data_IF_407233817973
#
_entry.id   IF_407233817973
#
_cell.length_a   1.000
_cell.length_b   1.000
_cell.length_c   1.000
_cell.angle_alpha   90.00
_cell.angle_beta   90.00
_cell.angle_gamma   90.00
#
_symmetry.space_group_name_H-M   'P 1'
#
loop_
_entity.id
_entity.type
_entity.pdbx_description
1 polymer ?
#
# COMPACT_ATOMS: atom_id res chain seq x y z
N UNK A 1 15.76 -3.54 18.90
CA UNK A 1 15.20 -2.19 18.29
C UNK A 1 14.05 -1.93 19.76
N UNK A 2 14.27 -0.62 20.52
CA UNK A 2 13.03 -0.68 21.37
C UNK A 2 12.33 0.11 20.88
N UNK A 3 10.84 0.34 21.03
CA UNK A 3 9.97 1.55 20.66
C UNK A 3 9.15 1.67 21.85
N UNK A 4 8.73 2.62 22.54
CA UNK A 4 8.15 3.23 24.14
C UNK A 4 7.45 4.24 23.51
N UNK A 5 6.20 4.44 23.64
CA UNK A 5 5.67 5.53 24.02
C UNK A 5 5.20 5.79 25.50
N UNK A 6 5.32 7.15 26.02
CA UNK A 6 5.08 7.25 27.62
C UNK A 6 3.45 8.47 27.57
N UNK A 7 2.74 8.01 28.12
CA UNK A 7 1.94 8.98 28.53
C UNK A 7 1.39 9.57 26.85
N UNK A 8 0.83 9.28 26.26
CA UNK A 8 0.36 9.49 24.65
C UNK A 8 -1.27 9.60 24.85
N UNK A 9 -1.76 10.56 24.09
CA UNK A 9 -3.40 10.52 23.33
C UNK A 9 -3.28 11.00 22.19
N UNK A 10 -4.25 10.48 22.00
CA UNK A 10 -5.44 10.85 20.35
C UNK A 10 -6.46 11.34 20.17
N UNK A 11 -6.19 12.55 19.15
CA UNK A 11 -8.27 13.09 19.41
C UNK A 11 -7.99 13.61 18.02
N UNK A 12 -9.34 13.37 17.64
CA UNK A 12 -9.86 14.15 16.29
C UNK A 12 -10.55 15.36 16.78
N UNK A 13 -10.36 16.52 16.47
CA UNK A 13 -10.51 18.00 16.84
C UNK A 13 -10.87 17.47 18.24
N UNK A 14 -12.12 17.73 18.59
CA UNK A 14 -12.72 17.89 20.19
C UNK A 14 -13.15 16.16 21.07
N UNK A 15 -12.76 15.80 20.31
CA UNK A 15 -13.15 14.03 20.68
C UNK A 15 -11.78 13.48 20.73
N UNK A 16 -11.13 12.90 21.96
CA UNK A 16 -10.57 11.75 22.82
C UNK A 16 -11.06 10.75 22.20
N UNK A 17 -9.93 9.71 21.40
CA UNK A 17 -9.78 8.30 21.17
C UNK A 17 -9.41 7.64 22.05
N UNK A 18 -7.85 8.18 22.41
CA UNK A 18 -7.19 7.50 23.22
C UNK A 18 -6.55 8.19 23.82
N UNK A 19 -6.67 7.56 25.54
CA UNK A 19 -6.07 8.26 26.39
C UNK A 19 -4.87 7.85 27.12
N UNK A 20 -4.08 7.82 27.99
CA UNK A 20 -2.71 7.91 28.97
C UNK A 20 -2.55 6.44 28.27
N UNK A 21 -1.58 6.53 26.76
CA UNK A 21 -1.17 5.42 26.20
C UNK A 21 -0.20 5.26 26.47
N UNK A 22 0.06 4.11 27.05
CA UNK A 22 1.66 3.62 27.35
C UNK A 22 1.84 2.21 26.87
N UNK A 23 3.09 2.40 26.38
CA UNK A 23 3.36 0.85 25.05
C UNK A 23 4.57 0.89 24.82
N UNK A 24 5.33 -0.25 24.81
CA UNK A 24 6.46 -0.87 24.57
C UNK A 24 6.60 -1.97 23.69
N UNK A 25 7.41 -1.80 22.67
CA UNK A 25 7.86 -2.85 21.64
C UNK A 25 9.35 -3.44 21.61
N UNK A 26 9.72 -4.45 22.02
CA UNK A 26 10.99 -4.72 22.59
C UNK A 26 11.03 -5.86 21.07
N UNK A 27 12.21 -5.93 20.97
CA UNK A 27 12.96 -7.22 20.00
C UNK A 27 12.12 -8.06 19.61
N UNK A 28 12.11 -8.69 18.73
CA UNK A 28 11.25 -10.37 18.66
C UNK A 28 9.37 -10.19 19.07
N UNK A 29 9.00 -9.09 19.86
CA UNK A 29 8.15 -9.10 20.38
C UNK A 29 6.58 -9.23 19.44
N UNK A 30 5.75 -10.26 19.78
CA UNK A 30 4.81 -10.19 18.63
C UNK A 30 3.58 -10.00 19.70
N UNK A 31 3.23 -8.87 19.20
CA UNK A 31 1.41 -8.13 20.13
C UNK A 31 0.20 -7.87 19.38
N UNK A 32 -0.95 -8.38 20.22
CA UNK A 32 -1.65 -8.49 19.59
C UNK A 32 -2.63 -7.36 20.33
N UNK A 33 -3.31 -6.47 19.55
CA UNK A 33 -3.91 -5.44 19.71
C UNK A 33 -5.54 -6.15 20.08
N UNK A 34 -6.09 -6.55 20.95
CA UNK A 34 -7.68 -6.93 20.97
C UNK A 34 -8.26 -5.57 21.35
N UNK A 35 -9.98 -5.41 21.16
CA UNK A 35 -10.89 -5.09 21.85
C UNK A 35 -12.41 -4.74 20.69
N UNK A 36 -13.50 -4.37 21.23
CA UNK A 36 -14.45 -4.12 20.32
C UNK A 36 -14.05 -2.96 19.14
N UNK A 37 -15.04 -3.68 18.48
CA UNK A 37 -14.93 -2.24 17.10
C UNK A 37 -15.06 -1.07 17.28
N UNK A 38 -14.28 0.05 16.81
CA UNK A 38 -14.59 1.54 17.41
C UNK A 38 -14.00 1.74 18.83
N UNK A 39 -13.20 0.92 19.15
CA UNK A 39 -12.28 0.99 20.63
C UNK A 39 -10.36 1.74 20.18
N UNK A 40 -10.34 2.51 19.11
CA UNK A 40 -9.11 2.99 18.66
C UNK A 40 -7.67 2.55 18.70
N UNK A 41 -7.93 0.97 18.02
CA UNK A 41 -6.91 -0.28 17.65
C UNK A 41 -6.42 -0.04 16.02
N UNK A 42 -7.12 0.65 15.31
CA UNK A 42 -6.45 1.32 14.06
C UNK A 42 -6.00 2.28 14.30
N UNK A 43 -6.27 3.26 14.73
CA UNK A 43 -6.06 4.63 15.54
C UNK A 43 -4.61 4.08 16.25
N UNK A 44 -4.19 3.56 16.69
CA UNK A 44 -3.13 3.48 17.51
C UNK A 44 -1.82 2.64 16.13
N UNK A 45 -2.38 1.66 15.92
CA UNK A 45 -1.94 1.16 14.86
C UNK A 45 -1.31 2.07 13.63
N UNK A 46 -1.85 3.54 13.16
CA UNK A 46 -1.68 4.55 12.35
C UNK A 46 -0.59 5.41 13.52
N UNK A 47 -1.03 5.60 15.00
CA UNK A 47 0.06 6.42 15.23
C UNK A 47 1.15 5.93 15.31
N UNK A 48 1.76 4.67 15.50
CA UNK A 48 2.77 4.12 15.41
C UNK A 48 3.32 4.21 14.65
N UNK A 49 3.05 4.15 12.92
CA UNK A 49 3.76 4.53 12.02
C UNK A 49 3.33 5.95 11.92
N UNK A 50 2.72 7.18 12.12
CA UNK A 50 2.91 8.66 12.06
C UNK A 50 2.48 9.26 13.38
N UNK A 51 3.69 9.41 14.00
CA UNK A 51 3.80 10.41 15.21
C UNK A 51 2.96 11.02 15.34
N UNK A 52 3.01 12.14 14.37
CA UNK A 52 2.08 13.42 14.65
C UNK A 52 0.55 12.99 15.05
N UNK A 53 0.24 12.02 15.58
CA UNK A 53 -0.88 12.06 15.71
C UNK A 53 -1.29 11.59 17.10
N UNK A 54 0.21 11.86 17.84
CA UNK A 54 0.79 12.23 19.44
C UNK A 54 0.48 13.09 19.99
N UNK A 55 -0.37 13.13 21.06
CA UNK A 55 -0.30 14.19 21.75
C UNK A 55 0.13 13.95 23.45
N UNK A 56 -0.02 14.85 24.34
CA UNK A 56 0.21 14.45 25.29
C UNK A 56 -0.80 14.20 26.29
N UNK A 57 -0.75 13.38 26.72
CA UNK A 57 -1.88 12.35 27.62
C UNK A 57 -1.75 13.14 29.22
N UNK A 58 -2.77 13.02 29.60
CA UNK A 58 -3.62 13.42 30.95
C UNK A 58 -2.60 12.73 32.18
N UNK A 59 -1.85 11.99 32.22
CA UNK A 59 -0.98 11.38 33.01
C UNK A 59 0.07 11.94 33.67
N UNK A 60 0.38 11.81 34.95
CA UNK A 60 1.47 12.25 35.59
C UNK A 60 2.50 12.03 35.26
N UNK A 61 3.04 11.41 34.14
CA UNK A 61 4.54 10.93 33.45
C UNK A 61 4.05 12.10 32.42
N UNK A 62 5.50 12.63 32.06
CA UNK A 62 5.41 13.57 31.08
C UNK A 62 5.72 12.62 29.60
N UNK A 63 5.06 13.10 28.50
CA UNK A 63 5.04 12.41 27.34
C UNK A 63 6.16 12.23 26.72
N UNK A 64 6.68 11.05 26.56
CA UNK A 64 7.80 11.05 25.83
C UNK A 64 7.53 9.63 24.68
N UNK A 65 8.28 9.77 23.34
CA UNK A 65 8.73 8.92 22.06
C UNK A 65 10.32 8.71 22.46
N UNK A 66 10.22 7.14 22.60
CA UNK A 66 12.13 6.69 22.75
C UNK A 66 11.65 5.62 21.47
N UNK A 67 12.79 5.65 20.95
CA UNK A 67 12.89 5.16 19.79
C UNK A 67 14.07 4.82 19.33
N UNK A 68 15.03 3.40 19.55
CA UNK A 68 16.52 3.04 19.16
C UNK A 68 16.78 2.44 17.67
N UNK A 69 17.38 4.00 17.57
CA UNK A 69 17.84 3.80 16.12
C UNK A 69 16.71 4.21 15.15
N UNK A 70 16.87 4.05 13.66
CA UNK A 70 15.90 4.13 12.67
C UNK A 70 15.23 3.33 12.31
N UNK A 71 13.95 2.87 13.12
CA UNK A 71 13.44 1.19 12.62
C UNK A 71 12.77 1.57 11.34
N UNK A 72 12.78 0.92 10.45
CA UNK A 72 11.83 0.86 9.19
C UNK A 72 10.18 0.10 9.72
N UNK A 73 9.60 0.80 9.61
CA UNK A 73 8.10 0.56 9.66
C UNK A 73 7.21 0.05 8.66
N UNK A 74 6.93 -1.10 8.45
CA UNK A 74 6.08 -1.76 7.82
C UNK A 74 4.63 -1.71 7.96
N UNK A 75 3.85 -0.77 7.63
CA UNK A 75 2.40 -1.02 7.39
C UNK A 75 1.61 -1.72 7.30
N UNK A 76 0.37 -2.40 7.35
CA UNK A 76 -0.16 -3.59 6.24
C UNK A 76 -1.58 -3.13 6.54
N UNK A 77 -2.15 -1.97 5.56
CA UNK A 77 -3.20 -1.05 5.73
C UNK A 77 -4.62 -2.28 5.89
N UNK A 78 -5.63 -2.45 6.67
CA UNK A 78 -6.67 -2.68 6.00
C UNK A 78 -6.97 -2.67 4.65
N UNK A 79 -7.66 -3.73 3.92
CA UNK A 79 -7.49 -3.59 2.26
C UNK A 79 -8.95 -2.88 2.23
N UNK A 80 -9.47 -1.62 1.57
CA UNK A 80 -10.63 -1.38 1.59
C UNK A 80 -10.38 -1.17 0.04
N UNK A 81 -11.00 -1.05 -0.81
CA UNK A 81 -11.08 -1.48 -2.64
C UNK A 81 -11.62 -0.30 -2.59
N UNK A 82 -11.37 0.78 -3.23
CA UNK A 82 -11.43 2.42 -3.53
C UNK A 82 -12.65 2.73 -4.46
N UNK A 83 -12.89 1.14 -5.37
CA UNK A 83 -14.14 1.21 -6.12
C UNK A 83 -14.35 -0.23 -6.34
N UNK A 84 -15.49 -0.89 -5.86
CA UNK A 84 -15.96 -2.06 -5.46
C UNK A 84 -16.33 -2.72 -6.88
N UNK A 85 -16.43 -1.97 -7.92
CA UNK A 85 -17.24 -1.89 -8.95
C UNK A 85 -15.97 -1.94 -10.26
N UNK A 86 -14.77 -1.97 -9.82
CA UNK A 86 -13.70 -2.79 -10.69
C UNK A 86 -13.31 -4.07 -10.82
N UNK A 87 -12.78 -4.46 -11.69
CA UNK A 87 -12.39 -5.67 -12.33
C UNK A 87 -11.53 -6.18 -11.13
N UNK A 88 -10.67 -7.54 -10.82
CA UNK A 88 -9.70 -7.72 -9.95
C UNK A 88 -8.46 -7.66 -10.97
N UNK A 89 -8.74 -7.83 -12.26
CA UNK A 89 -7.37 -6.99 -13.28
C UNK A 89 -7.12 -5.73 -13.27
N UNK A 90 -8.22 -4.95 -12.84
CA UNK A 90 -8.03 -2.99 -12.74
C UNK A 90 -7.48 -2.73 -11.51
N UNK A 91 -7.89 -3.88 -10.67
CA UNK A 91 -6.91 -3.65 -9.23
C UNK A 91 -5.34 -4.20 -9.00
N UNK A 92 -4.98 -5.33 -9.91
CA UNK A 92 -3.93 -5.61 -9.94
C UNK A 92 -2.93 -5.35 -10.43
N UNK A 93 -3.46 -4.24 -11.81
CA UNK A 93 -2.68 -3.47 -12.71
C UNK A 93 -2.37 -2.30 -11.92
N UNK A 94 -3.07 -1.66 -10.81
CA UNK A 94 -2.81 -0.18 -10.18
C UNK A 94 -1.53 -0.41 -9.30
N UNK A 95 -1.03 -1.63 -9.06
CA UNK A 95 0.37 -2.12 -8.80
C UNK A 95 1.36 -1.81 -10.02
N UNK A 96 1.28 -1.99 -10.96
CA UNK A 96 1.94 -1.57 -12.14
C UNK A 96 1.53 -0.78 -12.78
N UNK A 97 0.71 0.50 -12.37
CA UNK A 97 0.55 1.61 -12.80
C UNK A 97 1.58 2.24 -13.69
N UNK A 98 2.17 2.20 -13.25
CA UNK A 98 4.19 3.04 -14.09
C UNK A 98 4.46 2.57 -14.83
N UNK A 99 4.03 0.99 -15.56
CA UNK A 99 5.04 0.45 -16.41
C UNK A 99 3.39 -0.01 -17.14
N UNK A 100 2.38 0.54 -16.84
CA UNK A 100 1.16 0.64 -17.88
C UNK A 100 1.04 1.83 -18.41
N UNK A 101 1.28 2.90 -18.20
CA UNK A 101 1.52 4.15 -18.17
C UNK A 101 2.65 3.91 -19.35
N UNK A 102 3.52 3.45 -19.30
CA UNK A 102 5.03 3.58 -19.85
C UNK A 102 4.57 2.70 -21.15
N UNK A 103 3.94 1.92 -20.91
CA UNK A 103 3.81 0.72 -22.22
C UNK A 103 2.79 1.68 -23.24
N UNK A 104 1.28 2.33 -22.53
CA UNK A 104 0.47 2.91 -23.49
C UNK A 104 1.45 3.80 -23.70
N UNK A 105 2.43 4.84 -23.86
CA UNK A 105 3.00 5.92 -23.95
C UNK A 105 3.91 5.08 -25.34
N UNK A 106 5.11 4.06 -25.46
CA UNK A 106 5.91 3.79 -26.15
C UNK A 106 4.78 3.53 -27.30
N UNK A 107 3.55 2.57 -27.22
CA UNK A 107 2.60 2.43 -28.18
C UNK A 107 2.23 3.36 -28.88
N UNK A 108 1.46 4.87 -28.21
CA UNK A 108 1.77 5.94 -29.14
C UNK A 108 3.24 6.64 -29.66
N UNK A 109 4.20 6.34 -29.39
CA UNK A 109 5.00 6.61 -30.14
C UNK A 109 5.47 6.06 -30.98
N UNK A 110 5.21 4.65 -31.34
CA UNK A 110 5.47 3.16 -31.68
C UNK A 110 4.19 4.09 -33.49
N UNK A 111 2.91 4.31 -33.03
CA UNK A 111 2.06 4.63 -33.62
C UNK A 111 2.36 6.14 -34.61
N UNK A 112 2.60 6.93 -34.01
CA UNK A 112 3.18 8.04 -34.89
C UNK A 112 4.48 8.13 -35.71
N UNK A 113 5.69 6.92 -35.31
CA UNK A 113 6.79 6.47 -36.09
C UNK A 113 5.99 6.31 -37.51
N UNK A 114 5.17 5.31 -37.90
CA UNK A 114 4.71 5.16 -38.92
C UNK A 114 4.34 6.41 -39.94
N UNK A 115 4.16 7.11 -39.35
CA UNK A 115 3.76 8.57 -40.21
C UNK A 115 4.54 9.76 -40.15
N UNK A 116 5.59 9.80 -38.89
CA UNK A 116 6.32 10.68 -39.33
C UNK A 116 7.66 10.05 -38.14
N UNK A 117 8.82 10.48 -39.25
CA UNK A 117 9.88 10.15 -38.28
C UNK A 117 10.96 11.47 -38.17
N UNK A 118 10.61 12.13 -36.66
CA UNK A 118 11.44 12.80 -36.13
C UNK A 118 13.00 12.20 -35.49
N UNK A 119 14.21 12.26 -36.08
CA UNK A 119 15.48 12.09 -34.81
C UNK A 119 14.80 11.69 -33.00
N UNK A 120 14.14 13.20 -32.59
CA UNK A 120 13.79 13.28 -31.24
C UNK A 120 12.48 12.07 -30.94
N UNK A 121 11.61 12.27 -31.59
CA UNK A 121 11.11 10.76 -31.71
C UNK A 121 11.53 9.28 -31.66
N UNK A 122 12.48 9.03 -32.17
CA UNK A 122 12.85 8.17 -32.41
C UNK A 122 13.86 7.73 -30.86
N UNK A 123 14.68 8.81 -30.36
CA UNK A 123 14.96 8.56 -29.42
C UNK A 123 14.46 8.76 -28.44
N UNK A 124 13.66 9.58 -27.91
CA UNK A 124 12.46 9.09 -26.89
C UNK A 124 12.37 7.87 -26.80
N UNK A 125 11.45 7.14 -27.83
CA UNK A 125 11.06 5.96 -28.05
C UNK A 125 11.94 4.76 -27.75
N UNK A 126 13.15 4.55 -28.25
CA UNK A 126 14.40 3.89 -27.43
C UNK A 126 14.78 4.67 -26.13
N UNK A 127 14.81 5.10 -25.96
CA UNK A 127 15.38 5.25 -24.27
C UNK A 127 13.70 4.82 -23.43
N UNK A 128 12.74 4.86 -23.70
CA UNK A 128 11.66 4.67 -23.24
C UNK A 128 11.07 2.95 -23.04
N UNK A 129 11.68 2.60 -24.37
CA UNK A 129 11.82 1.15 -24.70
C UNK A 129 12.67 0.06 -23.60
N UNK A 130 13.91 0.87 -23.31
CA UNK A 130 14.78 0.31 -22.34
C UNK A 130 14.49 0.28 -20.82
N UNK A 131 13.66 1.86 -20.43
CA UNK A 131 13.09 2.14 -19.66
C UNK A 131 12.54 0.51 -19.04
N UNK A 132 11.40 0.33 -20.10
CA UNK A 132 9.87 -0.57 -20.11
C UNK A 132 10.58 -2.26 -19.59
N UNK A 133 11.41 -2.36 -20.82
CA UNK A 133 12.85 -3.32 -20.63
C UNK A 133 13.49 -3.82 -19.17
N UNK A 134 14.08 -2.72 -18.70
CA UNK A 134 14.73 -2.77 -17.72
C UNK A 134 13.85 -2.98 -16.13
N UNK A 135 12.65 -2.21 -15.84
CA UNK A 135 11.73 -2.31 -15.05
C UNK A 135 10.84 -3.76 -14.73
N UNK A 136 11.47 -4.45 -16.20
CA UNK A 136 10.42 -5.80 -16.08
C UNK A 136 9.01 -5.73 -16.99
N UNK A 137 9.24 -5.00 -17.92
CA UNK A 137 7.91 -4.39 -19.06
C UNK A 137 7.17 -5.68 -19.32
N UNK A 138 8.05 -6.23 -19.97
CA UNK A 138 7.78 -7.62 -20.87
C UNK A 138 7.56 -8.80 -20.09
N UNK A 139 7.50 -8.51 -18.58
CA UNK A 139 7.55 -10.10 -17.63
C UNK A 139 5.95 -9.66 -16.55
N UNK A 140 5.98 -8.60 -16.39
CA UNK A 140 4.84 -8.18 -15.33
C UNK A 140 3.79 -8.77 -15.38
N UNK A 141 3.29 -9.17 -16.90
CA UNK A 141 1.68 -9.58 -17.13
C UNK A 141 1.85 -11.24 -16.57
N UNK A 142 3.29 -11.82 -16.86
CA UNK A 142 3.61 -13.22 -16.54
C UNK A 142 3.54 -13.32 -15.00
N UNK A 143 4.12 -12.39 -14.48
CA UNK A 143 4.08 -12.50 -13.07
C UNK A 143 2.78 -12.09 -12.34
N UNK A 144 1.85 -11.52 -12.45
CA UNK A 144 0.54 -11.08 -12.18
C UNK A 144 -0.29 -12.68 -12.10
N UNK A 145 -0.22 -13.28 -13.59
CA UNK A 145 -0.74 -13.87 -13.58
C UNK A 145 -0.53 -15.35 -13.06
N UNK A 146 0.94 -15.73 -12.53
CA UNK A 146 1.51 -16.59 -12.22
C UNK A 146 1.24 -16.59 -10.23
N UNK A 147 0.90 -15.05 -9.63
CA UNK A 147 0.51 -14.97 -8.72
C UNK A 147 -0.63 -15.06 -8.05
N UNK A 148 -1.69 -14.58 -9.26
CA UNK A 148 -2.78 -15.32 -9.31
C UNK A 148 -3.15 -16.70 -9.09
N UNK A 149 -2.69 -17.34 -10.27
CA UNK A 149 -2.90 -18.94 -10.26
C UNK A 149 -2.30 -19.52 -8.75
N UNK A 150 -1.27 -18.65 -7.98
CA UNK A 150 -0.88 -19.16 -7.06
C UNK A 150 -2.16 -19.10 -5.66
N UNK A 151 -2.60 -18.06 -5.55
CA UNK A 151 -3.11 -17.84 -4.64
C UNK A 151 -5.00 -18.44 -5.03
N UNK A 152 -5.35 -18.88 -6.13
CA UNK A 152 -6.34 -20.04 -6.70
C UNK A 152 -7.23 -19.29 -7.05
N UNK A 153 -7.01 -18.40 -7.77
CA UNK A 153 -7.39 -17.65 -8.86
C UNK A 153 -7.10 -17.75 -10.27
N UNK A 154 -8.16 -18.48 -11.43
CA UNK A 154 -8.64 -18.56 -12.55
C UNK A 154 -7.92 -17.17 -13.26
N UNK A 155 -8.09 -17.57 -14.77
CA UNK A 155 -7.99 -16.25 -15.82
C UNK A 155 -9.05 -15.71 -15.93
N UNK A 156 -10.62 -16.32 -15.77
CA UNK A 156 -11.71 -15.94 -15.75
C UNK A 156 -12.14 -14.97 -14.41
N UNK A 157 -11.48 -15.03 -13.63
CA UNK A 157 -11.86 -14.64 -12.39
C UNK A 157 -10.91 -12.68 -12.74
N UNK A 158 -10.34 -13.08 -13.60
CA UNK A 158 -9.78 -11.45 -14.54
C UNK A 158 -10.68 -10.33 -14.17
N UNK A 159 -11.91 -10.99 -14.61
CA UNK A 159 -12.87 -9.74 -15.92
C UNK A 159 -13.99 -9.77 -14.47
N UNK A 160 -13.59 -10.18 -13.68
CA UNK A 160 -15.09 -10.41 -12.27
C UNK A 160 -14.28 -9.41 -11.34
N UNK A 161 -15.52 -8.66 -11.12
CA UNK A 161 -15.48 -7.55 -9.80
C UNK A 161 -15.22 -7.75 -8.70
N UNK A 162 -15.01 -6.58 -8.16
CA UNK A 162 -14.35 -6.89 -6.80
C UNK A 162 -15.97 -7.23 -5.75
N UNK A 163 -16.34 -6.36 -6.14
CA UNK A 163 -17.85 -6.91 -5.51
C UNK A 163 -17.98 -8.36 -4.82
N UNK A 164 -17.88 -9.33 -6.22
CA UNK A 164 -18.07 -10.50 -6.70
C UNK A 164 -17.52 -11.54 -5.67
N UNK A 165 -16.63 -11.26 -5.07
CA UNK A 165 -15.33 -12.03 -4.44
C UNK A 165 -15.52 -11.89 -2.83
N UNK A 166 -15.46 -13.15 -2.58
CA UNK A 166 -16.06 -13.29 -1.05
C UNK A 166 -14.59 -12.51 -0.17
N UNK A 167 -14.73 -12.29 1.35
CA UNK A 167 -13.92 -11.28 1.60
C UNK A 167 -12.76 -11.93 1.79
N UNK A 168 -12.57 -13.31 2.09
CA UNK A 168 -10.86 -14.23 1.84
C UNK A 168 -10.40 -14.07 0.74
N UNK A 169 -10.99 -14.13 -0.38
CA UNK A 169 -11.05 -13.87 -1.92
C UNK A 169 -10.36 -12.03 -2.04
N UNK A 170 -10.99 -11.54 -1.24
CA UNK A 170 -10.41 -9.88 -1.62
C UNK A 170 -9.04 -9.75 -1.16
N UNK A 171 -9.04 -10.29 0.23
CA UNK A 171 -7.69 -9.93 1.06
C UNK A 171 -6.34 -10.45 0.03
N UNK A 172 -6.72 -11.78 -0.64
CA UNK A 172 -5.78 -12.16 -1.77
C UNK A 172 -5.44 -11.49 -2.76
N UNK A 173 -6.61 -10.53 -3.18
CA UNK A 173 -6.33 -9.16 -4.57
C UNK A 173 -5.37 -8.64 -4.36
N UNK A 174 -5.30 -8.14 -2.82
CA UNK A 174 -5.10 -6.68 -2.51
C UNK A 174 -3.90 -7.17 -1.55
#
# INVERSE_FOLDING_TARGET
MNYKIVNASISYGADTILEEINFEIKEKDKIAIVGRNGSGKTTLLKAIVDNSMLEEGIGESKFAIYKQGTPKIGYLKQIEFENSSSTMLEEILKAYQPLVELEKKINKMAEQLQTQSSSELIENYTKDLEKFEFQGGYTYQKEYETAMKKFGFSKEDQNKRIDQFSGGQKTKIA
#
